data_IF_109629041656
#
_entry.id   IF_109629041656
#
_cell.length_a   1.000
_cell.length_b   1.000
_cell.length_c   1.000
_cell.angle_alpha   90.00
_cell.angle_beta   90.00
_cell.angle_gamma   90.00
#
_symmetry.space_group_name_H-M   'P 1'
#
loop_
_entity.id
_entity.type
_entity.pdbx_description
1 polymer ?
#
# COMPACT_ATOMS: atom_id res chain seq x y z
N UNK A 1 10.05 -21.39 -24.71
CA UNK A 1 8.83 -20.27 -24.33
C UNK A 1 9.35 -20.07 -22.85
N UNK A 2 9.74 -18.83 -22.39
CA UNK A 2 9.27 -18.43 -21.09
C UNK A 2 7.48 -17.56 -21.20
N UNK A 3 7.63 -18.46 -19.88
CA UNK A 3 5.74 -18.60 -19.51
C UNK A 3 6.11 -17.23 -18.40
N UNK A 4 5.63 -16.06 -18.26
CA UNK A 4 5.31 -14.87 -17.06
C UNK A 4 4.20 -14.58 -16.52
N UNK A 5 3.93 -14.28 -15.31
CA UNK A 5 2.98 -13.98 -14.59
C UNK A 5 2.71 -12.74 -15.08
N UNK A 6 0.92 -12.63 -14.98
CA UNK A 6 0.13 -11.58 -15.61
C UNK A 6 0.46 -10.67 -13.94
N UNK A 7 0.61 -9.36 -13.67
CA UNK A 7 0.37 -7.98 -13.02
C UNK A 7 -0.65 -8.34 -12.10
N UNK A 8 -1.53 -8.19 -12.75
CA UNK A 8 -3.53 -8.08 -12.30
C UNK A 8 -3.69 -10.22 -11.52
N UNK A 9 -4.09 -10.44 -12.37
CA UNK A 9 -4.35 -12.30 -12.18
C UNK A 9 -3.77 -13.51 -11.44
N UNK A 10 -2.22 -12.65 -11.91
CA UNK A 10 -0.66 -13.76 -11.61
C UNK A 10 -0.83 -15.31 -11.70
N UNK A 11 -1.94 -15.13 -13.14
CA UNK A 11 -1.76 -16.66 -14.14
C UNK A 11 -0.54 -16.41 -14.71
N UNK A 12 0.27 -17.52 -15.28
CA UNK A 12 0.75 -17.77 -16.37
C UNK A 12 0.45 -17.24 -17.77
N UNK A 13 1.29 -16.72 -18.21
CA UNK A 13 0.84 -16.02 -19.81
C UNK A 13 2.35 -16.05 -20.43
N UNK A 14 2.01 -16.77 -22.34
CA UNK A 14 3.15 -16.20 -23.18
C UNK A 14 3.58 -15.33 -23.22
N UNK A 15 4.83 -14.73 -23.56
CA UNK A 15 5.38 -13.04 -23.70
C UNK A 15 4.61 -12.46 -24.89
N UNK A 16 3.93 -13.20 -25.81
CA UNK A 16 3.59 -12.66 -26.81
C UNK A 16 2.14 -12.48 -26.87
N UNK A 17 1.22 -12.73 -25.50
CA UNK A 17 -0.12 -11.43 -25.75
C UNK A 17 0.06 -10.27 -25.87
N UNK A 18 -1.25 -9.66 -26.44
CA UNK A 18 -1.25 -8.53 -26.10
C UNK A 18 -2.14 -7.83 -25.01
N UNK A 19 -3.14 -8.91 -24.58
CA UNK A 19 -4.07 -9.08 -23.73
C UNK A 19 -3.87 -9.93 -22.63
N UNK A 20 -3.98 -10.40 -21.15
CA UNK A 20 -4.39 -11.23 -20.97
C UNK A 20 -5.38 -12.16 -20.73
N UNK A 21 -5.65 -13.30 -21.22
CA UNK A 21 -6.34 -14.32 -22.01
C UNK A 21 -7.48 -14.87 -20.43
N UNK A 22 -7.17 -14.42 -19.34
CA UNK A 22 -7.65 -14.66 -17.81
C UNK A 22 -8.43 -13.34 -17.87
N UNK A 23 -7.91 -12.37 -17.52
CA UNK A 23 -8.55 -11.39 -16.85
C UNK A 23 -8.77 -9.90 -17.59
N UNK A 24 -8.37 -10.12 -19.02
CA UNK A 24 -8.32 -9.39 -19.89
C UNK A 24 -7.15 -7.57 -19.48
N UNK A 25 -6.49 -7.88 -18.68
CA UNK A 25 -5.43 -6.60 -18.59
C UNK A 25 -4.45 -6.63 -19.77
N UNK A 26 -4.08 -5.27 -19.99
CA UNK A 26 -3.69 -5.12 -21.14
C UNK A 26 -2.24 -4.86 -21.13
N UNK A 27 -1.67 -5.33 -21.92
CA UNK A 27 0.31 -4.82 -21.99
C UNK A 27 0.53 -3.66 -23.32
N UNK A 28 -0.18 -2.95 -23.59
CA UNK A 28 -0.04 -1.66 -24.49
C UNK A 28 0.27 -1.03 -23.65
N UNK A 29 1.72 -0.37 -23.74
CA UNK A 29 2.48 0.57 -23.24
C UNK A 29 1.43 1.38 -22.39
N UNK A 30 0.35 2.14 -22.71
CA UNK A 30 -0.37 3.48 -22.59
C UNK A 30 -0.78 2.71 -21.11
N UNK A 31 -1.37 1.59 -21.20
CA UNK A 31 -2.36 0.65 -20.36
C UNK A 31 -0.87 0.36 -18.79
N UNK A 32 -0.23 0.25 -19.25
CA UNK A 32 1.05 -0.55 -18.25
C UNK A 32 1.73 1.02 -17.98
N UNK A 33 1.52 2.42 -18.49
CA UNK A 33 2.04 3.76 -17.78
C UNK A 33 1.15 3.61 -16.88
N UNK A 34 -0.58 3.92 -16.94
CA UNK A 34 -1.85 4.18 -16.61
C UNK A 34 -1.40 3.25 -14.98
N UNK A 35 -0.95 1.65 -15.58
CA UNK A 35 -1.03 1.07 -14.19
C UNK A 35 -0.05 0.84 -13.42
N UNK A 36 1.30 1.56 -13.79
CA UNK A 36 2.48 1.85 -12.98
C UNK A 36 1.81 2.87 -11.92
N UNK A 37 1.49 3.97 -12.64
CA UNK A 37 0.69 5.30 -12.01
C UNK A 37 0.16 5.22 -10.71
N UNK A 38 -1.06 3.93 -11.16
CA UNK A 38 -1.94 3.45 -10.16
C UNK A 38 -1.61 2.72 -9.15
N UNK A 39 -0.05 2.24 -9.06
CA UNK A 39 0.55 1.11 -8.34
C UNK A 39 1.43 2.70 -7.26
N UNK A 40 2.07 3.43 -7.97
CA UNK A 40 2.58 4.36 -7.26
C UNK A 40 1.88 5.58 -6.67
N UNK A 41 0.86 5.33 -7.05
CA UNK A 41 -0.41 6.53 -6.11
C UNK A 41 -0.81 5.30 -4.87
N UNK A 42 -1.23 4.10 -5.04
CA UNK A 42 -1.54 3.39 -3.64
C UNK A 42 -0.13 4.14 -2.84
N UNK A 43 1.09 3.09 -3.93
CA UNK A 43 1.96 3.76 -2.53
C UNK A 43 2.26 4.74 -1.63
N UNK A 44 2.10 6.20 -2.43
CA UNK A 44 2.15 7.33 -1.61
C UNK A 44 1.16 7.48 -0.91
N UNK A 45 -0.31 7.28 -1.12
CA UNK A 45 -1.34 6.87 0.29
C UNK A 45 -1.50 6.25 1.05
N UNK A 46 -0.68 4.89 0.88
CA UNK A 46 -0.05 4.11 2.10
C UNK A 46 0.68 4.83 2.99
N UNK A 47 1.61 5.49 2.45
CA UNK A 47 2.94 6.19 2.65
C UNK A 47 1.96 6.80 3.48
N UNK A 48 1.25 7.69 3.45
CA UNK A 48 0.79 9.32 4.17
C UNK A 48 -0.19 8.95 4.99
N UNK A 49 -1.02 8.18 4.72
CA UNK A 49 -2.06 6.94 5.83
C UNK A 49 -1.23 6.29 6.80
N UNK A 50 0.02 5.52 6.82
CA UNK A 50 0.37 5.48 7.80
C UNK A 50 1.59 6.61 8.68
N UNK A 51 1.87 7.72 8.05
CA UNK A 51 2.26 8.88 8.93
C UNK A 51 1.41 9.58 9.41
N UNK A 52 -0.39 9.06 9.33
CA UNK A 52 -0.91 10.03 10.10
C UNK A 52 -1.57 9.81 10.82
N UNK A 53 -1.27 7.97 10.90
CA UNK A 53 -1.66 6.96 11.96
C UNK A 53 -0.09 6.94 13.21
N UNK A 54 0.84 7.16 13.01
CA UNK A 54 2.17 7.56 13.66
C UNK A 54 1.56 8.59 14.23
N UNK A 55 1.40 9.61 13.47
CA UNK A 55 1.36 11.04 14.57
C UNK A 55 -0.04 10.92 15.41
N UNK A 56 -1.19 10.06 15.10
CA UNK A 56 -2.32 9.81 16.33
C UNK A 56 -1.55 9.39 17.47
N UNK A 57 -0.94 8.03 16.78
CA UNK A 57 -0.18 7.28 17.75
C UNK A 57 0.64 7.57 19.19
N UNK A 58 1.46 8.72 18.42
CA UNK A 58 2.53 9.75 19.40
C UNK A 58 1.57 10.41 20.20
N UNK A 59 0.44 10.59 19.71
CA UNK A 59 -0.37 11.66 20.45
C UNK A 59 -1.30 11.01 21.74
N UNK A 60 -1.60 9.61 21.02
CA UNK A 60 -2.24 9.17 22.02
C UNK A 60 -1.15 8.53 23.20
N UNK A 61 0.24 8.14 22.69
CA UNK A 61 1.26 8.02 23.58
C UNK A 61 1.65 9.02 24.75
N UNK A 62 1.40 10.04 24.43
CA UNK A 62 1.66 11.94 24.95
C UNK A 62 0.66 11.77 26.27
N UNK A 63 -0.71 11.38 25.81
CA UNK A 63 -1.88 11.26 26.74
C UNK A 63 -1.80 10.45 27.96
N UNK A 64 -0.99 8.89 27.44
CA UNK A 64 -0.93 7.63 28.42
C UNK A 64 0.19 8.38 29.23
N UNK A 65 1.25 8.47 28.79
CA UNK A 65 2.32 9.11 29.85
C UNK A 65 1.87 9.99 31.30
N UNK A 66 0.70 11.12 30.27
CA UNK A 66 0.55 12.23 31.20
C UNK A 66 -0.35 11.75 32.28
N UNK A 67 -1.20 10.65 31.93
CA UNK A 67 -2.42 10.15 33.00
C UNK A 67 -1.52 9.00 34.12
N UNK A 68 -0.89 8.58 33.58
CA UNK A 68 0.40 7.86 34.37
C UNK A 68 1.31 8.50 35.83
N UNK A 69 1.51 9.36 34.91
CA UNK A 69 2.28 11.18 35.56
C UNK A 69 1.29 11.27 37.18
N UNK A 70 0.19 11.75 36.60
CA UNK A 70 -0.91 12.44 37.55
C UNK A 70 -1.16 11.24 38.51
N UNK A 71 -1.46 9.81 38.02
CA UNK A 71 -1.59 8.89 38.93
C UNK A 71 -0.42 8.73 40.48
N UNK A 72 0.26 8.64 39.78
CA UNK A 72 1.76 8.38 40.31
C UNK A 72 2.19 9.54 41.32
N UNK A 73 1.86 10.90 40.65
CA UNK A 73 1.96 11.70 41.34
C UNK A 73 0.62 12.35 42.92
N UNK A 74 -0.54 11.33 42.41
CA UNK A 74 -1.52 11.29 43.71
C UNK A 74 -1.44 10.17 44.78
N UNK A 75 -1.23 9.55 44.34
CA UNK A 75 -0.99 8.18 45.25
C UNK A 75 0.38 7.95 45.71
N UNK A 76 1.34 9.31 45.77
CA UNK A 76 2.23 9.33 46.75
C UNK A 76 2.24 10.21 47.80
#
# INVERSE_FOLDING_TARGET
>A
MALYRCPECRKRISDSVESCPHCGFSFKEADLEIYRQKLEQRRLHNQEVNRKSIKLQLIWLGIFAAVIGIATIVAN
#
